data_IF_487756033402
#
_entry.id   IF_487756033402
#
_cell.length_a   1.000
_cell.length_b   1.000
_cell.length_c   1.000
_cell.angle_alpha   90.00
_cell.angle_beta   90.00
_cell.angle_gamma   90.00
#
_symmetry.space_group_name_H-M   'P 1'
#
loop_
_entity.id
_entity.type
_entity.pdbx_description
1 polymer ?
#
# COMPACT_ATOMS: atom_id res chain seq x y z
N UNK A 1 -6.83 -18.83 -8.77
CA UNK A 1 -5.79 -18.85 -7.93
C UNK A 1 -5.87 -17.74 -7.14
N UNK A 2 -6.18 -18.00 -5.75
CA UNK A 2 -6.78 -16.78 -4.82
C UNK A 2 -5.37 -16.23 -4.06
N UNK A 3 -5.09 -15.46 -3.87
CA UNK A 3 -4.03 -15.09 -3.26
C UNK A 3 -4.71 -14.19 -1.74
N UNK A 4 -4.54 -15.06 -1.00
CA UNK A 4 -5.27 -14.15 0.51
C UNK A 4 -4.06 -12.45 0.59
N UNK A 5 -4.71 -11.73 0.83
CA UNK A 5 -4.15 -10.50 1.55
C UNK A 5 -4.67 -9.95 2.27
N UNK A 6 -3.72 -10.35 3.64
CA UNK A 6 -4.73 -10.54 5.32
C UNK A 6 -4.22 -8.71 5.86
N UNK A 7 -4.70 -8.17 6.11
CA UNK A 7 -4.98 -6.43 6.86
C UNK A 7 -5.48 -7.38 7.80
N UNK A 8 -4.18 -7.27 9.20
CA UNK A 8 -4.70 -6.98 10.30
C UNK A 8 -4.60 -5.78 11.09
N UNK A 9 -5.92 -5.16 11.13
CA UNK A 9 -5.88 -4.06 11.96
C UNK A 9 -6.88 -4.67 13.32
N UNK A 10 -5.91 -4.34 14.58
CA UNK A 10 -7.02 -5.27 15.48
C UNK A 10 -7.13 -3.95 16.70
N UNK A 11 -8.33 -3.58 16.63
CA UNK A 11 -8.69 -2.77 17.82
C UNK A 11 -9.74 -3.35 19.06
N UNK A 12 -8.42 -2.37 19.92
CA UNK A 12 -9.14 -3.52 21.37
C UNK A 12 -9.26 -2.06 22.48
N UNK A 13 -10.20 -2.05 22.47
CA UNK A 13 -10.81 -0.54 23.97
C UNK A 13 -11.30 -2.11 25.19
N UNK A 14 -10.82 -2.23 25.92
CA UNK A 14 -11.17 -3.57 27.14
C UNK A 14 -12.33 -2.34 28.42
N UNK A 15 -13.45 -2.58 28.28
CA UNK A 15 -14.39 -3.08 29.03
C UNK A 15 -15.16 -4.02 28.76
N UNK A 16 -14.66 -5.15 30.16
CA UNK A 16 -15.19 -6.30 30.90
C UNK A 16 -17.07 -5.63 31.00
N UNK A 17 -18.21 -6.26 30.45
CA UNK A 17 -19.62 -6.61 30.90
C UNK A 17 -20.01 -7.39 29.87
N UNK A 18 -20.22 -8.72 30.48
CA UNK A 18 -20.81 -9.77 29.61
C UNK A 18 -22.27 -9.95 30.12
N UNK A 19 -23.35 -9.74 29.24
CA UNK A 19 -24.61 -10.78 29.11
C UNK A 19 -25.25 -10.26 27.72
N UNK A 20 -25.09 -10.87 27.05
CA UNK A 20 -26.56 -10.49 25.37
C UNK A 20 -26.08 -11.85 24.82
N UNK A 21 -27.13 -12.63 24.36
CA UNK A 21 -27.23 -13.68 23.72
C UNK A 21 -27.24 -13.33 22.28
N UNK A 22 -26.75 -11.77 21.84
CA UNK A 22 -27.24 -11.66 20.91
C UNK A 22 -25.74 -11.74 19.73
N UNK A 23 -25.74 -12.30 18.25
CA UNK A 23 -24.45 -12.68 17.31
C UNK A 23 -24.18 -10.95 17.17
N UNK A 24 -23.78 -10.14 17.62
CA UNK A 24 -23.40 -8.85 18.00
C UNK A 24 -21.57 -8.93 18.06
N UNK A 25 -21.23 -7.92 17.27
CA UNK A 25 -19.62 -8.14 17.05
C UNK A 25 -18.83 -6.62 18.04
N UNK A 26 -19.82 -5.78 18.65
CA UNK A 26 -19.51 -4.47 19.65
C UNK A 26 -18.66 -5.45 20.39
N UNK A 27 -17.16 -4.38 20.89
CA UNK A 27 -15.94 -4.56 21.66
C UNK A 27 -15.58 -5.94 21.16
N UNK A 28 -15.62 -6.49 20.22
CA UNK A 28 -14.73 -7.84 19.84
C UNK A 28 -13.75 -7.19 18.73
N UNK A 29 -12.15 -7.75 18.76
CA UNK A 29 -11.26 -7.19 17.54
C UNK A 29 -12.23 -7.77 16.14
N UNK A 30 -12.00 -6.89 15.24
CA UNK A 30 -12.39 -7.01 14.17
C UNK A 30 -10.86 -7.22 13.06
N UNK A 31 -11.33 -8.23 11.82
CA UNK A 31 -10.50 -8.70 10.82
C UNK A 31 -11.67 -8.27 9.09
N UNK A 32 -10.48 -7.18 8.94
CA UNK A 32 -10.72 -7.42 6.83
C UNK A 32 -10.01 -7.97 6.52
N UNK A 33 -10.92 -9.19 6.12
CA UNK A 33 -9.97 -10.15 5.15
C UNK A 33 -10.64 -9.85 3.76
N UNK A 34 -9.73 -9.85 2.49
CA UNK A 34 -9.83 -9.49 1.39
C UNK A 34 -9.37 -10.95 0.52
N UNK A 35 -10.36 -11.21 -0.43
CA UNK A 35 -9.45 -12.62 -1.07
C UNK A 35 -9.49 -11.64 -3.14
N UNK A 36 -8.84 -11.21 -4.09
CA UNK A 36 -8.77 -11.45 -5.20
C UNK A 36 -9.24 -12.67 -5.50
N UNK A 37 -10.18 -12.60 -6.54
CA UNK A 37 -11.14 -13.42 -7.52
C UNK A 37 -10.72 -13.12 -8.80
N UNK A 38 -10.24 -13.70 -9.77
CA UNK A 38 -10.03 -13.70 -11.38
C UNK A 38 -11.10 -14.73 -12.11
N UNK A 39 -11.51 -13.92 -12.88
CA UNK A 39 -12.22 -15.13 -13.79
C UNK A 39 -11.93 -15.02 -15.04
N UNK A 40 -12.75 -15.53 -16.31
CA UNK A 40 -12.66 -15.17 -17.76
C UNK A 40 -12.99 -14.01 -17.92
N UNK A 41 -14.47 -13.32 -17.27
CA UNK A 41 -14.62 -12.09 -17.87
C UNK A 41 -14.03 -10.94 -16.63
N UNK A 42 -13.98 -11.25 -15.85
CA UNK A 42 -13.92 -10.08 -14.54
C UNK A 42 -12.98 -10.66 -13.38
N UNK A 43 -12.75 -9.39 -12.97
CA UNK A 43 -11.76 -9.54 -11.71
C UNK A 43 -12.30 -8.96 -10.58
N UNK A 44 -12.34 -9.19 -9.40
CA UNK A 44 -13.38 -8.43 -8.01
C UNK A 44 -13.04 -8.70 -7.16
N UNK A 45 -12.63 -8.05 -5.88
CA UNK A 45 -12.54 -8.74 -4.29
C UNK A 45 -13.65 -8.97 -3.72
N UNK A 46 -13.82 -10.47 -3.07
CA UNK A 46 -14.68 -10.41 -2.05
C UNK A 46 -13.74 -10.21 -0.56
N UNK A 47 -14.65 -9.03 0.33
CA UNK A 47 -14.34 -8.53 1.15
C UNK A 47 -15.37 -9.17 2.87
N UNK A 48 -14.71 -9.76 3.86
CA UNK A 48 -14.93 -10.14 4.56
C UNK A 48 -14.80 -9.58 6.08
N UNK A 49 -15.64 -9.30 7.02
CA UNK A 49 -15.76 -8.96 8.51
C UNK A 49 -16.29 -9.90 9.14
N UNK A 50 -15.07 -10.07 10.29
CA UNK A 50 -14.80 -11.21 11.00
C UNK A 50 -14.42 -10.89 11.96
N UNK A 51 -14.61 -11.78 13.65
CA UNK A 51 -14.38 -11.24 15.10
C UNK A 51 -13.41 -12.33 15.37
N UNK A 52 -12.68 -12.80 14.24
CA UNK A 52 -11.67 -14.16 14.69
C UNK A 52 -10.69 -14.92 13.27
N UNK A 53 -9.82 -15.12 13.25
CA UNK A 53 -8.67 -15.22 12.74
C UNK A 53 -8.31 -16.92 13.31
N UNK A 54 -8.93 -17.77 13.62
CA UNK A 54 -9.06 -18.78 14.23
C UNK A 54 -9.15 -20.10 13.13
N UNK A 55 -8.83 -21.21 12.92
CA UNK A 55 -8.87 -22.28 12.07
C UNK A 55 -10.75 -22.70 11.54
N UNK A 56 -11.25 -22.14 12.85
CA UNK A 56 -13.14 -22.29 12.74
C UNK A 56 -13.24 -21.05 12.36
N UNK A 57 -13.10 -20.25 11.61
CA UNK A 57 -13.64 -19.06 11.26
C UNK A 57 -14.24 -19.21 10.19
N UNK A 58 -15.38 -19.21 9.61
CA UNK A 58 -15.97 -19.29 8.57
C UNK A 58 -16.29 -18.17 7.40
N UNK A 59 -15.93 -18.12 6.23
CA UNK A 59 -15.76 -17.22 5.29
C UNK A 59 -16.67 -17.13 4.08
N UNK A 60 -18.40 -17.09 4.78
CA UNK A 60 -19.62 -17.11 3.49
C UNK A 60 -19.27 -16.07 2.87
N UNK A 61 -19.00 -16.74 1.24
CA UNK A 61 -19.01 -15.59 0.29
C UNK A 61 -20.15 -14.87 0.10
N UNK A 62 -21.55 -15.40 0.48
CA UNK A 62 -23.02 -14.67 0.39
C UNK A 62 -23.14 -13.39 1.84
N UNK A 63 -22.24 -13.59 2.59
CA UNK A 63 -22.59 -12.24 3.73
C UNK A 63 -20.88 -11.42 3.03
N UNK A 64 -19.96 -11.28 2.44
CA UNK A 64 -18.89 -10.76 1.60
C UNK A 64 -19.58 -9.77 0.90
N UNK A 65 -18.39 -8.62 1.16
CA UNK A 65 -18.80 -7.54 0.62
C UNK A 65 -17.70 -7.44 -0.93
N UNK A 66 -18.44 -7.81 -2.13
CA UNK A 66 -17.92 -7.84 -3.65
C UNK A 66 -17.90 -5.91 -3.62
N UNK A 67 -16.65 -6.26 -4.22
CA UNK A 67 -15.95 -4.69 -5.09
C UNK A 67 -15.25 -5.21 -5.99
N UNK A 68 -15.80 -4.41 -7.42
CA UNK A 68 -15.13 -4.92 -8.73
C UNK A 68 -13.56 -4.64 -8.68
N UNK A 69 -12.93 -5.09 -9.82
CA UNK A 69 -11.48 -4.94 -10.15
C UNK A 69 -10.32 -5.24 -9.02
N UNK A 70 -9.21 -4.76 -9.43
CA UNK A 70 -8.71 -5.20 -8.37
C UNK A 70 -8.37 -3.80 -7.58
N UNK A 71 -9.23 -4.22 -6.61
CA UNK A 71 -9.15 -3.02 -5.68
C UNK A 71 -8.46 -2.89 -4.23
N UNK A 72 -7.84 -2.51 -3.68
CA UNK A 72 -7.12 -1.76 -2.62
C UNK A 72 -7.61 -1.58 -1.17
N UNK A 73 -7.66 -1.60 -0.03
CA UNK A 73 -7.66 -1.85 1.02
C UNK A 73 -6.89 -1.20 2.28
N UNK A 74 -7.45 -0.34 3.20
CA UNK A 74 -6.96 0.62 4.29
C UNK A 74 -7.85 0.92 5.37
N UNK A 75 -7.28 1.01 6.08
CA UNK A 75 -8.01 1.21 7.90
C UNK A 75 -6.84 2.11 8.58
N UNK A 76 -7.35 3.35 9.08
CA UNK A 76 -6.74 3.50 10.11
C UNK A 76 -6.74 2.81 11.61
N UNK A 77 -5.13 2.95 12.20
CA UNK A 77 -4.80 2.01 13.60
C UNK A 77 -6.04 2.66 14.97
N UNK A 78 -5.78 3.99 14.83
CA UNK A 78 -7.33 4.56 15.68
C UNK A 78 -8.39 4.31 15.30
N UNK A 79 -9.48 3.67 14.71
CA UNK A 79 -10.57 3.47 14.11
C UNK A 79 -11.31 3.57 15.39
N UNK A 80 -12.08 4.11 15.66
CA UNK A 80 -13.33 4.30 16.98
C UNK A 80 -14.79 4.19 16.16
N UNK A 81 -14.66 4.65 14.67
CA UNK A 81 -16.13 4.50 13.98
C UNK A 81 -16.30 3.44 13.17
N UNK A 82 -15.20 2.32 13.06
CA UNK A 82 -15.01 0.80 12.15
C UNK A 82 -14.86 1.21 11.01
N UNK A 83 -14.38 2.25 10.47
CA UNK A 83 -14.49 2.16 9.42
C UNK A 83 -13.22 1.50 8.40
N UNK A 84 -14.05 1.35 7.40
CA UNK A 84 -12.41 0.87 5.99
C UNK A 84 -12.40 1.60 4.75
N UNK A 85 -11.64 1.70 4.17
CA UNK A 85 -11.15 2.78 3.00
C UNK A 85 -11.20 1.62 1.85
N UNK A 86 -11.54 1.56 0.91
CA UNK A 86 -11.97 1.20 -0.27
C UNK A 86 -11.41 1.70 -2.03
N UNK A 87 -10.29 1.83 -2.45
CA UNK A 87 -9.77 1.92 -3.07
C UNK A 87 -10.38 1.29 -4.64
N UNK A 88 -11.12 1.48 -5.57
CA UNK A 88 -11.70 0.90 -6.60
C UNK A 88 -10.43 1.23 -7.57
N UNK A 89 -10.75 -0.35 -8.06
CA UNK A 89 -9.59 -0.97 -8.86
C UNK A 89 -10.35 -0.41 -10.85
N UNK A 90 -11.63 0.02 -11.31
CA UNK A 90 -12.51 -0.16 -12.14
C UNK A 90 -12.99 1.29 -12.13
N UNK A 91 -13.28 2.41 -11.00
CA UNK A 91 -13.35 3.51 -11.25
C UNK A 91 -12.95 4.67 -9.91
N UNK A 92 -12.40 5.85 -10.75
CA UNK A 92 -11.46 6.63 -9.61
C UNK A 92 -12.57 7.28 -8.52
N UNK A 93 -12.71 6.13 -7.90
CA UNK A 93 -13.29 6.75 -6.59
C UNK A 93 -12.74 6.01 -4.96
N UNK A 94 -12.83 6.66 -4.06
CA UNK A 94 -11.76 6.11 -2.94
C UNK A 94 -13.50 6.12 -2.05
N UNK A 95 -13.54 4.80 -1.71
CA UNK A 95 -15.14 5.14 -1.32
C UNK A 95 -14.62 4.24 0.69
N UNK A 96 -15.51 4.60 1.42
CA UNK A 96 -15.32 4.58 2.76
C UNK A 96 -16.76 3.57 3.41
N UNK A 97 -16.12 2.66 4.01
CA UNK A 97 -17.65 1.74 4.48
C UNK A 97 -16.88 1.96 5.68
N UNK A 98 -18.50 1.43 6.46
CA UNK A 98 -18.62 1.51 7.89
C UNK A 98 -19.32 0.03 8.32
N UNK A 99 -18.31 -0.26 9.72
CA UNK A 99 -19.28 -2.01 10.17
C UNK A 99 -20.07 -1.23 11.25
N UNK A 100 -21.00 -1.61 11.21
CA UNK A 100 -22.18 -1.29 12.57
C UNK A 100 -21.99 -2.76 13.88
N UNK A 101 -22.38 -2.25 15.07
CA UNK A 101 -22.39 -3.23 16.08
C UNK A 101 -22.59 -4.92 15.64
N UNK A 102 -23.70 -4.95 14.58
CA UNK A 102 -24.09 -6.18 14.15
C UNK A 102 -23.40 -6.89 13.38
N UNK A 103 -22.33 -6.07 12.86
CA UNK A 103 -21.38 -6.53 11.42
C UNK A 103 -21.58 -6.12 10.35
N UNK A 104 -22.97 -5.47 10.14
CA UNK A 104 -22.96 -5.37 8.84
C UNK A 104 -22.38 -3.80 8.11
N UNK A 105 -21.86 -4.20 6.78
CA UNK A 105 -20.91 -3.40 5.82
C UNK A 105 -21.69 -2.15 5.28
N UNK A 106 -22.02 -0.93 5.31
CA UNK A 106 -22.34 0.10 4.96
C UNK A 106 -21.35 1.31 4.15
N UNK A 107 -21.81 1.71 2.63
CA UNK A 107 -21.04 2.98 2.07
C UNK A 107 -21.78 4.02 3.07
N UNK A 108 -20.51 4.58 3.65
CA UNK A 108 -20.60 6.08 4.14
C UNK A 108 -19.87 7.31 3.69
N UNK A 109 -19.37 6.94 2.64
CA UNK A 109 -19.15 7.73 1.50
C UNK A 109 -18.03 7.60 0.80
N UNK A 110 -17.71 8.46 -0.23
CA UNK A 110 -17.16 8.20 -1.50
C UNK A 110 -16.23 9.90 -2.08
N UNK A 111 -14.95 9.84 -2.46
CA UNK A 111 -14.13 10.67 -2.84
C UNK A 111 -14.10 10.55 -4.41
N UNK A 112 -13.88 11.17 -4.91
CA UNK A 112 -13.50 11.32 -6.90
C UNK A 112 -12.38 11.41 -7.14
N UNK A 113 -11.31 11.00 -7.54
CA UNK A 113 -9.95 11.66 -8.13
C UNK A 113 -10.36 11.83 -9.97
N UNK A 114 -11.54 11.84 -10.15
CA UNK A 114 -11.67 11.93 -12.12
C UNK A 114 -10.91 13.49 -12.29
N UNK A 115 -11.01 14.23 -11.42
CA UNK A 115 -10.82 15.42 -11.69
C UNK A 115 -9.43 15.85 -11.70
N UNK A 116 -8.95 14.88 -11.11
CA UNK A 116 -7.17 14.88 -11.35
C UNK A 116 -6.50 13.67 -12.69
N UNK A 117 -7.12 13.19 -13.30
CA UNK A 117 -6.98 12.58 -14.58
C UNK A 117 -7.24 11.06 -14.69
N UNK A 118 -7.40 10.50 -13.21
CA UNK A 118 -7.44 9.06 -12.96
C UNK A 118 -8.42 8.45 -13.78
N UNK A 119 -8.48 6.98 -13.94
CA UNK A 119 -9.44 6.47 -14.49
C UNK A 119 -9.79 5.16 -13.36
N UNK A 120 -9.14 4.69 -12.50
CA UNK A 120 -9.33 4.14 -11.20
C UNK A 120 -8.89 4.77 -9.95
N UNK A 121 -9.20 4.55 -8.60
CA UNK A 121 -8.64 5.41 -7.29
C UNK A 121 -8.03 3.49 -6.82
N UNK A 122 -6.93 2.93 -7.56
CA UNK A 122 -6.49 1.26 -6.86
C UNK A 122 -4.94 2.16 -6.75
N UNK A 123 -4.55 2.44 -5.39
CA UNK A 123 -3.67 2.65 -4.85
C UNK A 123 -3.16 0.93 -4.39
N UNK A 124 -2.41 1.04 -5.60
CA UNK A 124 -1.32 0.43 -5.58
C UNK A 124 -0.32 0.17 -4.45
N UNK A 125 -1.02 -1.23 -3.92
CA UNK A 125 -0.57 -1.68 -2.82
C UNK A 125 0.06 -1.04 -1.94
N UNK A 126 -1.43 -0.29 -1.01
CA UNK A 126 -1.54 0.03 0.52
C UNK A 126 -0.63 1.51 0.42
N UNK A 127 -0.78 2.72 -0.15
CA UNK A 127 -0.56 3.84 -0.60
C UNK A 127 -0.94 4.74 0.56
N UNK A 128 -2.55 4.51 0.79
CA UNK A 128 -3.12 5.42 1.92
C UNK A 128 -2.63 5.69 3.39
N UNK A 129 -1.79 6.45 3.46
CA UNK A 129 -1.73 6.64 4.70
C UNK A 129 -2.48 7.59 5.81
N UNK A 130 -2.25 6.89 7.14
CA UNK A 130 -3.13 7.60 7.64
C UNK A 130 -2.41 8.32 8.94
N UNK A 131 -3.01 9.74 8.66
CA UNK A 131 -2.05 10.73 9.74
C UNK A 131 -2.52 10.55 11.41
N UNK A 132 -3.90 10.83 10.97
CA UNK A 132 -5.27 11.25 11.95
C UNK A 132 -6.36 10.69 11.42
N UNK A 133 -7.53 10.86 12.32
CA UNK A 133 -8.74 10.80 11.81
C UNK A 133 -9.22 12.18 10.64
N UNK A 134 -8.33 13.16 10.37
CA UNK A 134 -8.60 14.25 9.53
C UNK A 134 -7.70 14.20 8.21
N UNK A 135 -6.68 13.85 8.65
CA UNK A 135 -5.65 13.91 7.14
C UNK A 135 -4.92 12.36 7.06
N UNK A 136 -5.16 12.38 5.78
CA UNK A 136 -4.15 11.11 5.08
C UNK A 136 -3.88 11.52 3.94
N UNK A 137 -2.88 10.52 3.30
CA UNK A 137 -1.64 10.91 2.76
C UNK A 137 -2.05 10.20 1.49
N UNK A 138 -1.88 10.17 0.07
CA UNK A 138 -1.68 9.02 -1.20
C UNK A 138 -0.85 9.66 -2.19
N UNK A 139 0.31 9.31 -2.30
CA UNK A 139 1.07 9.38 -3.10
C UNK A 139 0.81 8.47 -4.79
N UNK A 140 0.69 9.53 -5.37
CA UNK A 140 0.10 8.78 -7.05
C UNK A 140 1.61 8.99 -7.97
N UNK A 141 2.29 7.81 -8.05
CA UNK A 141 3.11 7.96 -9.14
C UNK A 141 2.61 8.19 -10.48
N UNK A 142 1.73 7.86 -10.96
CA UNK A 142 0.89 8.07 -12.38
C UNK A 142 0.41 9.42 -12.43
N UNK A 143 0.13 10.23 -11.57
CA UNK A 143 0.17 11.50 -12.36
C UNK A 143 0.94 12.65 -11.76
N UNK A 144 2.20 12.00 -10.51
CA UNK A 144 3.17 12.75 -9.80
C UNK A 144 2.53 13.37 -9.14
N UNK A 145 1.64 13.23 -8.28
CA UNK A 145 0.86 13.92 -7.31
C UNK A 145 0.84 13.48 -6.01
N UNK A 146 1.27 14.05 -4.94
CA UNK A 146 1.34 13.55 -3.60
C UNK A 146 -0.37 14.38 -3.38
N UNK A 147 -1.46 13.74 -2.98
CA UNK A 147 -2.84 13.90 -2.45
C UNK A 147 -3.00 13.75 -0.63
N UNK A 148 -3.05 14.85 -0.53
CA UNK A 148 -3.71 14.97 1.14
C UNK A 148 -4.79 15.26 1.43
N UNK A 149 -5.60 14.34 2.01
CA UNK A 149 -7.21 13.85 2.15
C UNK A 149 -7.80 13.87 3.47
N UNK A 150 -9.06 14.37 3.71
CA UNK A 150 -10.03 14.34 4.82
C UNK A 150 -10.49 12.99 5.11
N UNK A 151 -10.00 12.12 5.65
CA UNK A 151 -10.55 10.81 5.13
C UNK A 151 -12.22 10.87 6.25
N UNK A 152 -12.33 11.31 6.91
CA UNK A 152 -13.76 11.32 7.68
C UNK A 152 -14.77 11.85 6.84
N UNK A 153 -14.78 13.13 6.13
CA UNK A 153 -15.36 14.56 5.26
C UNK A 153 -15.41 13.43 4.24
N UNK A 154 -14.50 13.29 3.45
CA UNK A 154 -14.21 11.67 1.93
C UNK A 154 -13.73 13.37 1.23
N UNK A 155 -12.96 14.03 1.66
CA UNK A 155 -12.16 15.50 0.56
C UNK A 155 -10.93 15.53 0.64
N UNK A 156 -10.58 15.80 -0.82
CA UNK A 156 -8.44 16.29 -1.21
C UNK A 156 -9.09 17.85 -0.73
N UNK A 157 -7.67 17.86 0.21
CA UNK A 157 -7.87 19.13 1.14
C UNK A 157 -6.65 19.70 0.46
N UNK A 158 -5.47 19.08 -0.12
CA UNK A 158 -4.68 19.72 -0.73
C UNK A 158 -3.96 18.79 -1.80
N UNK A 159 -3.40 19.68 -2.52
CA UNK A 159 -1.94 18.63 -3.72
C UNK A 159 -0.93 19.00 -3.96
N UNK A 160 0.24 18.23 -3.84
CA UNK A 160 1.41 18.66 -4.06
C UNK A 160 2.09 18.23 -5.21
N UNK A 161 2.55 18.60 -6.21
CA UNK A 161 2.86 18.18 -7.81
C UNK A 161 4.54 17.59 -6.90
N UNK A 162 4.53 15.99 -7.66
CA UNK A 162 5.82 15.56 -7.71
C UNK A 162 7.00 16.11 -8.64
N UNK A 163 7.82 16.75 -8.54
CA UNK A 163 8.94 17.31 -9.47
C UNK A 163 10.34 17.10 -9.44
N UNK A 164 10.73 16.61 -8.01
CA UNK A 164 12.19 15.89 -7.55
C UNK A 164 12.74 15.29 -8.10
N UNK A 165 11.99 14.29 -8.79
CA UNK A 165 12.13 12.84 -9.49
C UNK A 165 13.56 13.28 -10.31
N UNK A 166 14.48 12.52 -10.90
CA UNK A 166 15.22 12.51 -12.16
C UNK A 166 14.80 12.12 -12.56
N UNK A 167 13.69 10.82 -12.73
CA UNK A 167 13.05 10.49 -13.92
C UNK A 167 13.86 9.62 -15.14
N UNK A 168 12.46 8.69 -15.95
CA UNK A 168 13.28 8.19 -16.90
C UNK A 168 12.92 8.67 -18.25
N UNK A 169 12.84 9.34 -19.37
CA UNK A 169 12.72 9.86 -20.05
C UNK A 169 11.49 8.45 -20.81
N UNK A 170 10.50 8.90 -20.76
CA UNK A 170 9.28 8.17 -21.55
C UNK A 170 8.57 6.80 -20.76
N UNK A 171 9.03 6.65 -19.63
CA UNK A 171 9.07 5.73 -19.06
C UNK A 171 8.20 6.28 -17.72
N UNK A 172 7.06 5.31 -17.62
CA UNK A 172 6.18 6.12 -16.02
C UNK A 172 6.68 5.28 -14.96
N UNK A 173 7.03 5.89 -13.78
CA UNK A 173 7.30 5.56 -12.48
C UNK A 173 6.66 4.60 -11.93
N UNK A 174 6.69 3.29 -11.14
CA UNK A 174 6.30 2.91 -10.67
C UNK A 174 6.94 2.73 -8.98
N UNK A 175 6.20 2.38 -8.18
CA UNK A 175 6.58 2.11 -6.59
C UNK A 175 5.87 0.95 -6.10
N UNK A 176 6.63 0.50 -4.78
CA UNK A 176 5.57 -0.23 -3.67
C UNK A 176 5.44 0.12 -2.76
N UNK A 177 4.79 -0.78 -1.42
CA UNK A 177 4.07 -0.44 -0.79
C UNK A 177 4.79 0.74 0.02
N UNK A 178 4.20 2.01 0.61
CA UNK A 178 4.36 3.21 1.29
C UNK A 178 4.77 2.93 2.85
N UNK A 179 6.41 3.45 3.31
CA UNK A 179 6.66 3.30 4.78
C UNK A 179 6.47 4.39 5.50
N UNK A 180 5.79 4.30 6.65
CA UNK A 180 6.09 4.75 7.66
C UNK A 180 6.68 4.61 8.78
N UNK A 181 7.81 6.04 8.79
CA UNK A 181 8.62 6.24 9.64
C UNK A 181 8.87 7.77 10.58
N UNK A 182 7.97 7.32 11.68
CA UNK A 182 7.78 8.06 12.54
C UNK A 182 6.67 8.78 12.19
N UNK A 183 7.04 10.27 11.78
CA UNK A 183 6.08 11.49 11.03
C UNK A 183 6.92 11.57 9.61
N UNK A 184 6.94 10.75 8.77
CA UNK A 184 7.72 10.40 7.69
C UNK A 184 6.80 9.50 6.95
N UNK A 185 6.40 9.86 5.44
CA UNK A 185 6.38 8.73 4.34
C UNK A 185 7.31 8.44 3.57
N UNK A 186 8.10 7.07 3.49
CA UNK A 186 8.91 7.24 2.26
C UNK A 186 8.41 5.81 1.80
N UNK A 187 8.73 6.70 0.01
CA UNK A 187 7.68 5.73 -1.13
C UNK A 187 8.94 5.58 -1.86
N UNK A 188 9.69 3.94 -1.92
CA UNK A 188 10.43 3.52 -3.43
C UNK A 188 10.05 3.76 -4.58
N UNK A 189 10.78 4.59 -5.43
CA UNK A 189 10.35 4.57 -6.65
C UNK A 189 11.48 3.95 -7.78
N UNK A 190 10.84 3.30 -8.71
CA UNK A 190 11.56 2.50 -9.51
C UNK A 190 10.90 2.52 -10.92
N UNK A 191 11.37 2.81 -11.96
CA UNK A 191 11.48 2.69 -13.23
C UNK A 191 11.49 1.44 -14.07
N UNK A 192 10.20 1.27 -14.97
CA UNK A 192 10.20 -0.38 -15.33
C UNK A 192 10.13 -0.02 -17.38
N UNK A 193 10.79 0.12 -18.10
CA UNK A 193 10.85 0.59 -19.85
C UNK A 193 10.32 -0.61 -20.45
N UNK A 194 9.06 -0.40 -21.28
CA UNK A 194 8.57 -1.16 -21.77
C UNK A 194 9.49 -2.22 -22.49
N UNK A 195 9.27 -3.50 -22.50
CA UNK A 195 10.12 -5.21 -22.85
C UNK A 195 11.68 -4.91 -22.14
N UNK A 196 11.93 -4.19 -21.49
CA UNK A 196 13.45 -3.72 -20.66
C UNK A 196 13.36 -4.34 -18.96
N UNK A 197 14.58 -5.19 -18.49
CA UNK A 197 14.10 -5.13 -16.78
C UNK A 197 13.84 -3.53 -16.36
N UNK A 198 13.96 -3.68 -15.07
CA UNK A 198 14.17 -2.17 -14.10
C UNK A 198 15.40 -1.15 -14.46
N UNK A 199 15.45 -0.13 -14.88
CA UNK A 199 16.41 0.59 -14.88
C UNK A 199 17.08 0.82 -13.45
N UNK A 200 18.86 0.76 -14.06
CA UNK A 200 19.64 1.01 -12.84
C UNK A 200 19.58 2.24 -11.97
N UNK A 201 18.24 2.70 -11.60
CA UNK A 201 17.73 3.68 -10.85
C UNK A 201 16.45 3.37 -9.74
N UNK A 202 17.15 3.99 -8.79
CA UNK A 202 16.08 3.85 -7.67
C UNK A 202 16.23 5.50 -6.60
N UNK A 203 14.93 5.72 -6.72
CA UNK A 203 14.74 7.04 -5.99
C UNK A 203 13.47 6.55 -5.07
N UNK A 204 13.79 7.81 -3.85
CA UNK A 204 12.42 7.73 -2.87
C UNK A 204 11.99 9.21 -3.03
N UNK A 205 10.44 9.01 -2.62
CA UNK A 205 9.67 10.38 -1.86
C UNK A 205 9.47 10.22 -0.78
N UNK A 206 10.48 11.31 0.00
CA UNK A 206 10.13 11.11 1.61
C UNK A 206 9.14 12.50 1.78
N UNK A 207 7.72 12.26 2.56
CA UNK A 207 7.02 12.87 2.29
C UNK A 207 6.92 13.50 4.22
N UNK A 208 7.53 14.42 4.50
CA UNK A 208 7.20 15.10 6.31
C UNK A 208 5.73 15.44 6.31
N UNK A 209 5.19 14.86 6.95
CA UNK A 209 3.84 14.82 7.34
C UNK A 209 3.45 16.03 8.53
N UNK A 210 4.45 16.57 9.41
CA UNK A 210 4.28 18.04 10.27
C UNK A 210 4.05 19.40 8.92
N UNK A 211 5.01 19.06 8.27
CA UNK A 211 4.71 20.34 7.04
C UNK A 211 4.60 20.43 6.03
N UNK A 212 3.76 18.90 5.56
CA UNK A 212 3.43 18.97 4.30
C UNK A 212 4.60 18.93 3.11
N UNK A 213 5.99 18.45 3.21
CA UNK A 213 6.86 18.81 2.01
C UNK A 213 7.35 17.59 1.67
N UNK A 214 7.68 17.51 0.76
CA UNK A 214 8.61 16.66 0.01
C UNK A 214 9.75 17.25 0.18
N UNK A 215 10.76 15.69 -0.20
CA UNK A 215 12.23 15.61 -0.08
C UNK A 215 11.99 14.04 -1.02
N UNK A 216 13.24 14.21 -1.84
CA UNK A 216 13.67 13.19 -3.15
C UNK A 216 15.49 12.97 -2.74
N UNK A 217 15.59 11.39 -3.26
CA UNK A 217 16.77 10.72 -3.23
C UNK A 217 17.31 9.84 -3.93
N UNK A 218 18.30 9.70 -4.77
CA UNK A 218 18.38 8.93 -5.68
C UNK A 218 19.86 8.10 -5.90
N UNK A 219 20.13 6.83 -5.79
CA UNK A 219 20.36 5.99 -6.52
C UNK A 219 21.34 5.06 -7.56
N UNK A 220 22.49 5.16 -8.26
CA UNK A 220 22.22 4.34 -9.54
C UNK A 220 23.02 2.97 -9.71
N UNK A 221 23.00 2.81 -7.99
CA UNK A 221 23.73 1.31 -7.18
C UNK A 221 22.78 0.09 -7.64
N UNK A 222 21.57 0.53 -7.90
CA UNK A 222 20.46 -0.55 -8.07
C UNK A 222 19.21 0.13 -8.93
N UNK A 223 18.54 -0.74 -9.22
CA UNK A 223 17.09 -0.48 -9.79
C UNK A 223 15.78 -1.59 -9.30
N UNK A 224 15.00 -1.32 -9.60
CA UNK A 224 13.94 -2.04 -9.03
C UNK A 224 13.05 -2.18 -7.36
N UNK A 225 13.96 -1.59 -6.79
CA UNK A 225 14.15 -1.76 -5.12
C UNK A 225 12.18 -1.26 -4.90
N UNK A 226 11.25 -1.97 -5.19
CA UNK A 226 9.73 -1.29 -4.65
C UNK A 226 9.43 -2.27 -3.32
N UNK A 227 10.20 -3.83 -3.38
CA UNK A 227 9.67 -4.32 -2.09
C UNK A 227 10.03 -3.91 -0.86
N UNK A 228 9.69 -3.49 -0.07
CA UNK A 228 10.07 -2.56 1.31
C UNK A 228 9.62 -3.77 2.50
N UNK A 229 10.80 -4.17 3.95
CA UNK A 229 10.10 -4.58 5.05
C UNK A 229 11.49 -3.86 6.02
N UNK A 230 11.01 -4.17 7.65
CA UNK A 230 11.07 -3.32 8.35
C UNK A 230 11.96 -4.41 9.55
N UNK A 231 13.27 -3.85 10.02
CA UNK A 231 14.02 -4.60 10.97
C UNK A 231 13.30 -3.76 12.63
N UNK A 232 13.59 -4.64 13.71
CA UNK A 232 13.49 -4.05 14.79
C UNK A 232 13.45 -2.71 15.37
N UNK A 233 14.84 -2.02 14.56
CA UNK A 233 15.06 -0.35 14.68
C UNK A 233 14.06 0.18 13.79
N UNK A 234 13.62 0.02 13.25
CA UNK A 234 12.57 0.44 12.03
C UNK A 234 13.71 0.88 11.12
N UNK A 235 14.60 0.39 10.83
CA UNK A 235 15.51 0.51 9.24
C UNK A 235 14.48 -0.60 8.25
N UNK A 236 14.37 0.50 7.55
CA UNK A 236 13.80 -0.31 5.85
C UNK A 236 14.79 -0.86 5.28
N UNK A 237 14.60 -2.22 4.23
CA UNK A 237 15.41 -2.55 3.34
C UNK A 237 14.48 -2.70 2.24
N UNK A 238 15.00 -2.39 1.08
CA UNK A 238 13.92 -2.39 -0.05
C UNK A 238 14.90 -3.26 -1.32
N UNK A 239 14.09 -4.58 -1.09
CA UNK A 239 14.63 -5.56 -2.61
C UNK A 239 14.06 -5.27 -4.04
N UNK A 240 14.94 -5.50 -4.63
CA UNK A 240 14.36 -5.43 -6.18
C UNK A 240 13.45 -6.34 -6.42
N UNK A 241 12.66 -5.74 -7.49
CA UNK A 241 11.42 -6.67 -8.01
C UNK A 241 11.89 -8.16 -8.90
N UNK A 242 11.55 -9.49 -9.03
CA UNK A 242 11.43 -10.31 -9.40
C UNK A 242 12.07 -10.09 -10.91
N UNK A 243 11.85 -8.92 -11.46
CA UNK A 243 11.68 -8.92 -13.17
C UNK A 243 13.05 -8.32 -13.27
N UNK A 244 14.24 -7.58 -12.10
CA UNK A 244 15.67 -7.23 -12.24
C UNK A 244 16.54 -8.65 -12.08
N UNK A 245 15.98 -9.36 -11.42
CA UNK A 245 16.99 -10.98 -11.29
C UNK A 245 16.32 -11.55 -12.49
N UNK A 246 15.27 -11.50 -12.68
CA UNK A 246 14.95 -12.71 -14.04
C UNK A 246 16.03 -11.86 -15.62
N UNK A 247 16.01 -10.79 -15.47
CA UNK A 247 16.75 -9.55 -16.77
C UNK A 247 18.03 -9.73 -16.49
N UNK A 248 18.81 -9.75 -15.00
CA UNK A 248 20.04 -10.17 -14.87
C UNK A 248 20.51 -11.49 -15.24
N UNK A 249 19.63 -12.40 -15.04
CA UNK A 249 19.88 -13.81 -15.10
C UNK A 249 19.85 -13.92 -16.81
N UNK A 250 19.21 -13.83 -17.58
CA UNK A 250 19.01 -13.62 -18.79
C UNK A 250 20.31 -12.60 -19.77
N UNK A 251 20.99 -12.12 -18.63
CA UNK A 251 21.91 -11.08 -19.55
C UNK A 251 21.60 -10.10 -20.19
N UNK A 252 20.29 -9.26 -19.68
CA UNK A 252 19.76 -8.20 -20.53
C UNK A 252 19.62 -7.19 -19.80
N UNK A 253 20.75 -7.36 -18.40
CA UNK A 253 20.51 -6.05 -17.95
C UNK A 253 22.25 -6.46 -17.09
N UNK A 254 22.94 -5.08 -16.84
CA UNK A 254 24.44 -4.91 -16.49
C UNK A 254 24.72 -4.94 -15.27
N UNK A 255 23.25 -4.96 -14.52
CA UNK A 255 23.14 -4.87 -12.45
C UNK A 255 22.78 -5.89 -11.82
N UNK A 256 22.75 -6.63 -10.93
CA UNK A 256 22.44 -7.64 -10.14
C UNK A 256 21.45 -7.20 -9.66
N UNK A 257 20.10 -7.88 -9.12
CA UNK A 257 18.84 -7.91 -8.46
C UNK A 257 19.67 -7.30 -6.77
N UNK A 258 19.31 -6.10 -6.24
CA UNK A 258 19.87 -6.19 -4.91
C UNK A 258 19.14 -5.48 -4.19
N UNK A 259 19.30 -5.41 -2.64
CA UNK A 259 18.85 -4.79 -1.73
C UNK A 259 19.37 -3.44 -1.02
N UNK A 260 18.62 -2.71 -1.20
CA UNK A 260 18.83 -0.88 -0.59
C UNK A 260 18.03 -0.77 0.80
N UNK A 261 18.75 0.28 1.50
CA UNK A 261 18.18 0.49 2.63
C UNK A 261 18.07 1.68 3.18
N UNK A 262 17.05 2.51 3.85
CA UNK A 262 17.01 3.61 4.11
C UNK A 262 16.90 3.67 5.80
N UNK A 263 17.62 4.26 6.54
CA UNK A 263 17.89 3.66 7.85
C UNK A 263 16.79 5.24 8.51
N UNK A 264 16.52 4.06 9.78
CA UNK A 264 15.37 4.80 10.27
C UNK A 264 15.89 6.48 11.01
N UNK A 265 15.08 7.61 10.69
CA UNK A 265 15.30 9.32 10.91
C UNK A 265 16.10 9.66 9.22
N UNK A 266 16.50 8.78 8.28
CA UNK A 266 17.31 9.42 7.77
C UNK A 266 16.69 9.98 6.57
N UNK A 267 17.54 10.99 6.15
CA UNK A 267 16.53 11.61 4.15
C UNK A 267 17.22 11.19 3.17
N UNK A 268 17.43 9.68 2.92
CA UNK A 268 17.93 8.91 1.83
C UNK A 268 18.45 7.77 2.25
N UNK A 269 18.40 7.11 0.91
CA UNK A 269 19.35 6.29 0.66
C UNK A 269 20.76 5.94 1.67
N UNK A 270 21.35 4.93 2.44
CA UNK A 270 22.15 4.43 2.79
C UNK A 270 23.06 4.23 1.73
N UNK A 271 24.07 5.20 1.47
CA UNK A 271 25.45 4.59 0.46
C UNK A 271 26.49 3.53 1.09
N UNK A 272 26.59 3.30 2.42
CA UNK A 272 27.29 2.29 2.85
C UNK A 272 26.55 0.43 2.85
N UNK A 273 25.43 1.06 2.70
CA UNK A 273 24.73 -0.44 2.31
C UNK A 273 23.82 -0.70 1.18
N UNK A 274 24.62 -1.89 0.80
CA UNK A 274 24.46 -3.12 -0.65
C UNK A 274 24.65 -4.29 -0.71
N UNK A 275 23.45 -4.85 -0.91
CA UNK A 275 23.65 -6.27 -1.28
C UNK A 275 23.21 -6.33 -2.42
N UNK A 276 24.07 -7.60 -2.93
CA UNK A 276 23.59 -7.80 -4.20
C UNK A 276 22.89 -9.75 -3.92
N UNK A 277 21.73 -9.70 -4.47
CA UNK A 277 20.48 -10.86 -4.26
C UNK A 277 21.17 -11.88 -4.46
N UNK A 278 22.34 -12.01 -5.75
CA UNK A 278 22.56 -13.25 -6.72
C UNK A 278 23.52 -14.20 -5.57
N UNK A 279 23.64 -13.30 -4.86
CA UNK A 279 24.84 -14.31 -3.29
C UNK A 279 23.58 -15.37 -2.91
N UNK A 280 22.59 -15.04 -2.47
CA UNK A 280 21.64 -16.31 -2.25
C UNK A 280 21.08 -17.21 -2.83
N UNK A 281 21.45 -17.24 -4.07
CA UNK A 281 20.82 -18.26 -5.02
C UNK A 281 21.76 -19.44 -5.05
N UNK A 282 23.15 -19.11 -4.65
CA UNK A 282 24.68 -20.01 -4.89
C UNK A 282 24.90 -20.54 -5.93
N UNK A 283 26.63 -20.32 -6.09
CA UNK A 283 27.04 -20.12 -7.74
C UNK A 283 26.82 -21.32 -8.68
N UNK A 284 25.85 -22.37 -8.43
CA UNK A 284 25.93 -23.46 -8.97
C UNK A 284 24.47 -23.02 -10.39
N UNK A 285 24.47 -22.23 -11.06
CA UNK A 285 24.67 -21.99 -12.31
C UNK A 285 25.66 -22.36 -13.50
#
# INVERSE_FOLDING_TARGET
MAAPIVLVAGCSSSSDDDNGNGNGIAGKPLYLVSTLNFTADDTFNLVYIVDSMDENTEFDPANALEVGGFSTFGAPEDNPDRAFYVGSGVEPVLQRYRVSDEGTVSLDGELSFAGYGKTSADFNFGWLVFASADKAYYVDVQTLTLFILNPTEMTITDTIAIDGLVGVDGVVPSSGFAQVDQNRIIVPISWFPPGAGATQLAELIIVDMDTDTLSYDSTTRCGGNIWATKDAVGNMYFGAHAIAGITHAAELSDYPPCILRVLTGADGWDDDYFVDMTRFSGDNR
#
